data_IF_419001155097
#
_entry.id   IF_419001155097
#
_cell.length_a   1.000
_cell.length_b   1.000
_cell.length_c   1.000
_cell.angle_alpha   90.00
_cell.angle_beta   90.00
_cell.angle_gamma   90.00
#
_symmetry.space_group_name_H-M   'P 1'
#
loop_
_entity.id
_entity.type
_entity.pdbx_description
1 polymer ?
#
# COMPACT_ATOMS: atom_id res chain seq x y z
N UNK A 1 0.05 -20.92 0.86
CA UNK A 1 0.15 -19.83 1.29
C UNK A 1 -1.07 -19.38 1.23
N UNK A 2 -1.55 -18.13 2.56
CA UNK A 2 -2.72 -17.70 2.58
C UNK A 2 -2.28 -16.11 2.57
N UNK A 3 -2.89 -15.45 1.16
CA UNK A 3 -2.36 -13.89 0.73
C UNK A 3 -3.07 -13.02 1.38
N UNK A 4 -3.30 -11.79 0.82
CA UNK A 4 -4.38 -10.68 0.79
C UNK A 4 -5.68 -10.78 0.64
N UNK A 5 -5.65 -11.96 -0.37
CA UNK A 5 -7.25 -12.17 -0.73
C UNK A 5 -8.35 -12.51 0.77
N UNK A 6 -7.46 -14.03 0.97
CA UNK A 6 -7.62 -14.66 2.05
C UNK A 6 -8.11 -14.03 3.54
N UNK A 7 -6.88 -12.95 3.46
CA UNK A 7 -7.39 -12.52 4.69
C UNK A 7 -8.71 -11.14 4.48
N UNK A 8 -8.90 -11.10 3.90
CA UNK A 8 -9.74 -9.99 3.32
C UNK A 8 -11.23 -10.58 3.71
N UNK A 9 -11.52 -12.04 2.59
CA UNK A 9 -12.14 -12.92 2.44
C UNK A 9 -12.79 -13.45 4.08
N UNK A 10 -11.66 -13.51 4.96
CA UNK A 10 -11.94 -14.31 6.32
C UNK A 10 -12.18 -12.82 7.40
N UNK A 11 -11.68 -11.61 7.03
CA UNK A 11 -12.44 -10.51 7.45
C UNK A 11 -13.59 -10.19 7.20
N UNK A 12 -14.17 -10.02 5.64
CA UNK A 12 -15.35 -9.60 5.59
C UNK A 12 -16.44 -10.88 5.73
N UNK A 13 -16.00 -12.10 5.81
CA UNK A 13 -17.38 -12.87 6.35
C UNK A 13 -17.33 -13.57 7.58
N UNK A 14 -15.97 -13.51 8.37
CA UNK A 14 -16.24 -14.18 9.60
C UNK A 14 -16.70 -12.68 10.64
N UNK A 15 -17.65 -13.17 11.24
CA UNK A 15 -17.78 -12.21 12.33
C UNK A 15 -17.13 -11.82 13.66
N UNK A 16 -16.46 -12.85 13.54
CA UNK A 16 -14.82 -12.77 14.68
C UNK A 16 -13.96 -12.11 14.27
N UNK A 17 -13.55 -12.01 12.82
CA UNK A 17 -12.49 -11.36 12.21
C UNK A 17 -12.67 -9.31 12.74
N UNK A 18 -12.18 -9.14 13.23
CA UNK A 18 -12.65 -7.56 13.60
C UNK A 18 -11.43 -6.38 12.92
N UNK A 19 -10.38 -6.80 12.56
CA UNK A 19 -9.09 -6.17 11.91
C UNK A 19 -8.84 -7.20 11.21
N UNK A 20 -7.93 -6.55 10.08
CA UNK A 20 -6.95 -6.64 9.06
C UNK A 20 -6.27 -5.62 8.79
N UNK A 21 -4.75 -5.95 8.84
CA UNK A 21 -3.66 -5.32 8.02
C UNK A 21 -4.23 -4.72 6.83
N UNK A 22 -4.33 -3.44 6.52
CA UNK A 22 -4.81 -3.31 4.63
C UNK A 22 -4.19 -1.95 4.38
N UNK A 23 -5.04 -1.37 3.58
CA UNK A 23 -4.32 -0.08 3.09
C UNK A 23 -5.07 0.92 3.12
N UNK A 24 -5.16 2.28 3.45
CA UNK A 24 -5.31 3.67 3.74
C UNK A 24 -6.14 3.76 2.65
N UNK A 25 -6.19 2.96 1.63
CA UNK A 25 -7.24 3.54 0.35
C UNK A 25 -8.38 2.97 0.42
N UNK A 26 -8.58 1.79 1.53
CA UNK A 26 -9.85 0.83 0.95
C UNK A 26 -11.04 1.54 1.26
N UNK A 27 -11.29 2.84 1.90
CA UNK A 27 -12.43 3.06 2.28
C UNK A 27 -12.69 3.60 0.74
N UNK A 28 -11.65 4.56 0.24
CA UNK A 28 -12.06 4.59 -1.49
C UNK A 28 -12.52 3.91 -2.23
N UNK A 29 -12.08 2.82 -1.99
CA UNK A 29 -12.28 1.42 -3.20
C UNK A 29 -13.48 0.92 -2.44
N UNK A 30 -13.66 1.03 -1.24
CA UNK A 30 -15.42 0.33 -0.75
C UNK A 30 -16.36 1.17 -1.39
N UNK A 31 -16.15 2.66 -1.32
CA UNK A 31 -16.97 3.54 -1.49
C UNK A 31 -16.99 3.97 -3.12
N UNK A 32 -16.14 3.38 -3.94
CA UNK A 32 -16.74 3.34 -5.34
C UNK A 32 -17.12 2.29 -5.69
N UNK A 33 -16.74 1.26 -4.92
CA UNK A 33 -17.79 -0.16 -5.47
C UNK A 33 -19.13 0.14 -5.25
N UNK A 34 -19.66 0.67 -3.38
CA UNK A 34 -20.82 0.61 -3.29
C UNK A 34 -21.40 1.62 -3.89
N UNK A 35 -20.67 2.56 -4.69
CA UNK A 35 -21.52 4.08 -4.88
C UNK A 35 -22.12 4.94 -3.72
N UNK A 36 -21.40 4.38 -2.28
CA UNK A 36 -22.36 5.18 -1.55
C UNK A 36 -21.22 5.40 -0.45
N UNK A 37 -21.61 6.19 0.60
CA UNK A 37 -20.57 6.04 1.86
C UNK A 37 -19.88 4.73 1.87
N UNK A 38 -18.47 4.08 2.03
CA UNK A 38 -18.09 3.39 2.37
C UNK A 38 -18.10 2.50 3.91
N UNK A 39 -18.56 1.36 3.49
CA UNK A 39 -18.58 0.25 5.02
C UNK A 39 -17.57 -0.35 5.67
N UNK A 40 -16.61 0.42 5.21
CA UNK A 40 -15.14 -0.30 5.49
C UNK A 40 -14.50 1.36 6.43
N UNK A 41 -13.68 0.91 7.54
CA UNK A 41 -13.29 2.18 7.96
C UNK A 41 -11.53 1.40 8.37
N UNK A 42 -10.83 2.77 8.28
CA UNK A 42 -8.99 2.39 8.45
C UNK A 42 -8.93 3.03 9.72
N UNK A 43 -8.00 2.51 10.82
CA UNK A 43 -7.27 3.28 11.83
C UNK A 43 -5.70 2.79 11.44
N UNK A 44 -5.13 4.37 11.37
CA UNK A 44 -3.76 4.30 11.46
C UNK A 44 -2.91 3.85 12.98
N UNK A 45 -1.68 3.32 12.50
CA UNK A 45 -1.45 2.85 14.01
C UNK A 45 -0.78 4.09 14.98
N UNK A 46 -1.45 4.40 16.06
CA UNK A 46 -1.18 5.25 17.26
C UNK A 46 0.06 5.19 18.08
N UNK A 47 0.83 6.06 18.27
CA UNK A 47 1.59 5.84 18.99
C UNK A 47 2.41 7.49 19.24
N UNK A 48 2.59 7.59 20.46
CA UNK A 48 3.41 8.76 20.87
C UNK A 48 2.64 10.38 20.06
N UNK A 49 1.45 9.89 20.99
CA UNK A 49 0.52 10.98 20.65
C UNK A 49 0.40 11.75 18.66
N UNK A 50 0.44 10.51 18.36
CA UNK A 50 0.83 10.59 16.34
C UNK A 50 0.34 9.13 15.79
N UNK A 51 0.01 9.77 14.72
CA UNK A 51 -0.64 8.37 13.87
C UNK A 51 0.43 8.08 12.61
N UNK A 52 0.72 6.99 13.23
CA UNK A 52 1.56 6.17 11.73
C UNK A 52 0.93 5.40 10.59
N UNK A 53 1.85 5.58 9.85
CA UNK A 53 1.43 4.74 8.27
C UNK A 53 2.68 4.32 7.70
N UNK A 54 2.47 3.16 7.35
CA UNK A 54 3.64 2.62 6.41
C UNK A 54 3.27 2.76 4.80
N UNK A 55 4.36 3.84 4.26
CA UNK A 55 4.45 4.51 2.81
C UNK A 55 4.81 3.21 1.84
N UNK A 56 3.91 2.78 1.47
CA UNK A 56 4.62 1.58 0.22
C UNK A 56 4.60 1.81 -1.16
N UNK A 57 5.52 2.03 -1.57
CA UNK A 57 5.81 2.48 -2.50
C UNK A 57 6.15 1.51 -3.99
N UNK A 58 5.68 1.74 -5.09
CA UNK A 58 5.86 0.70 -5.92
C UNK A 58 6.93 1.45 -7.30
N UNK A 59 7.51 0.53 -7.49
CA UNK A 59 8.62 1.43 -8.58
C UNK A 59 8.95 -0.09 -9.56
N UNK A 60 9.64 0.87 -11.08
CA UNK A 60 9.43 -0.18 -11.82
C UNK A 60 11.40 0.66 -12.34
N UNK A 61 11.86 -0.05 -12.29
CA UNK A 61 13.32 -0.30 -12.93
C UNK A 61 13.92 -1.01 -13.81
N UNK A 62 15.18 -0.65 -14.35
CA UNK A 62 15.85 -1.17 -15.37
C UNK A 62 16.73 -2.66 -14.85
N UNK A 63 16.56 -3.65 -15.56
CA UNK A 63 16.96 -4.86 -14.98
C UNK A 63 19.16 -4.33 -15.46
N UNK A 64 19.30 -4.44 -14.50
CA UNK A 64 21.23 -4.51 -14.72
C UNK A 64 22.08 -5.50 -16.29
N UNK A 65 22.11 -5.08 -16.93
CA UNK A 65 22.28 -5.76 -18.65
C UNK A 65 21.16 -6.55 -19.30
N UNK A 66 20.22 -5.77 -18.93
CA UNK A 66 19.32 -5.76 -19.75
C UNK A 66 19.18 -6.06 -21.38
N UNK A 67 18.55 -6.77 -22.37
CA UNK A 67 18.59 -6.76 -23.67
C UNK A 67 18.65 -5.24 -24.41
N UNK A 68 17.62 -4.63 -23.71
CA UNK A 68 17.11 -3.59 -24.65
C UNK A 68 16.61 -2.07 -23.45
N UNK A 69 18.29 -1.58 -23.13
CA UNK A 69 17.74 -0.19 -22.31
C UNK A 69 17.22 0.64 -23.02
N UNK A 70 17.22 1.36 -24.12
CA UNK A 70 16.42 2.12 -24.33
C UNK A 70 14.56 2.23 -24.37
N UNK A 71 14.21 0.95 -24.71
CA UNK A 71 12.80 0.43 -25.01
C UNK A 71 12.48 0.34 -23.20
N UNK A 72 13.36 -0.62 -22.79
CA UNK A 72 13.27 0.25 -20.89
C UNK A 72 13.11 0.88 -20.44
N UNK A 73 13.86 2.04 -20.83
CA UNK A 73 13.72 3.64 -20.60
C UNK A 73 12.39 4.48 -20.38
N UNK A 74 12.07 3.92 -22.23
CA UNK A 74 10.96 4.45 -22.89
C UNK A 74 9.29 3.81 -22.26
N UNK A 75 9.44 2.78 -21.79
CA UNK A 75 8.12 1.77 -20.70
C UNK A 75 8.34 2.52 -19.29
N UNK A 76 9.09 3.16 -18.87
CA UNK A 76 9.32 3.82 -17.56
C UNK A 76 8.76 4.70 -17.62
N UNK A 77 9.46 5.93 -19.06
CA UNK A 77 8.74 6.93 -19.50
C UNK A 77 6.90 6.91 -19.72
N UNK A 78 6.54 5.90 -20.19
CA UNK A 78 5.20 5.75 -20.24
C UNK A 78 4.37 5.32 -18.82
N UNK A 79 5.09 4.80 -17.96
CA UNK A 79 4.28 4.56 -16.85
C UNK A 79 4.16 5.85 -15.71
N UNK A 80 5.23 6.74 -16.60
CA UNK A 80 5.07 7.88 -15.22
C UNK A 80 3.94 8.95 -15.99
N UNK A 81 3.71 8.63 -17.47
CA UNK A 81 3.00 9.86 -18.05
C UNK A 81 1.80 10.20 -17.54
N UNK A 82 0.96 11.47 -17.71
CA UNK A 82 -0.03 11.48 -16.78
C UNK A 82 -1.70 10.39 -17.42
N UNK A 83 -1.39 9.88 -18.33
CA UNK A 83 -2.15 8.91 -18.93
C UNK A 83 -2.41 7.54 -18.05
N UNK A 84 -1.16 7.22 -17.53
CA UNK A 84 -1.20 5.56 -17.11
C UNK A 84 -1.75 6.16 -15.80
N UNK A 85 -0.62 7.60 -15.35
CA UNK A 85 -1.03 8.13 -13.72
C UNK A 85 -2.60 7.88 -13.04
N UNK A 86 -3.22 8.49 -14.46
CA UNK A 86 -4.88 8.78 -13.80
C UNK A 86 -5.33 7.63 -14.01
N UNK A 87 -4.93 6.16 -14.53
CA UNK A 87 -5.76 4.89 -14.07
C UNK A 87 -5.09 4.47 -12.78
N UNK A 88 -4.30 4.91 -12.45
CA UNK A 88 -3.82 4.18 -11.42
C UNK A 88 -4.59 4.24 -9.58
N UNK A 89 -5.55 5.18 -9.68
CA UNK A 89 -6.30 5.39 -8.65
C UNK A 89 -7.47 4.49 -8.19
N UNK A 90 -7.70 4.21 -9.49
CA UNK A 90 -9.08 2.85 -9.01
C UNK A 90 -8.89 1.68 -10.03
N UNK A 91 -7.57 1.80 -10.46
CA UNK A 91 -7.25 0.01 -11.23
C UNK A 91 -6.06 -0.47 -10.13
N UNK A 92 -5.37 -0.01 -9.33
CA UNK A 92 -4.29 0.15 -8.52
C UNK A 92 -4.93 0.30 -7.34
N UNK A 93 -5.32 1.15 -7.03
CA UNK A 93 -5.96 1.29 -5.44
C UNK A 93 -4.80 2.33 -4.90
N UNK A 94 -4.10 2.94 -5.25
CA UNK A 94 -3.24 3.73 -4.13
C UNK A 94 -2.74 5.35 -5.58
N UNK A 95 -2.04 6.60 -4.75
CA UNK A 95 -2.10 7.75 -5.06
C UNK A 95 -0.85 7.46 -6.10
N UNK A 96 -0.86 8.07 -7.58
CA UNK A 96 -0.20 8.75 -8.45
C UNK A 96 1.25 9.16 -7.82
N UNK A 97 2.23 8.85 -8.59
CA UNK A 97 3.13 9.67 -8.10
C UNK A 97 3.09 11.26 -8.64
N UNK A 98 2.43 11.38 -9.82
CA UNK A 98 2.23 12.80 -10.22
C UNK A 98 1.37 13.48 -9.64
N UNK A 99 1.41 14.73 -8.42
CA UNK A 99 1.02 15.29 -8.06
C UNK A 99 0.00 16.55 -8.67
N UNK A 100 0.18 16.38 -10.28
CA UNK A 100 -1.04 17.55 -10.81
C UNK A 100 -1.92 16.95 -11.51
N UNK A 101 -2.42 16.00 -10.91
CA UNK A 101 -3.42 14.98 -11.20
C UNK A 101 -4.42 15.52 -10.38
N UNK A 102 -5.86 15.16 -10.72
CA UNK A 102 -6.63 15.62 -10.43
C UNK A 102 -7.27 13.65 -9.75
N UNK A 103 -7.09 13.40 -8.30
CA UNK A 103 -7.77 11.90 -8.10
C UNK A 103 -9.23 12.49 -7.88
N UNK A 104 -10.10 10.84 -7.79
CA UNK A 104 -11.22 10.70 -8.26
C UNK A 104 -12.29 10.87 -6.73
N UNK A 105 -13.26 11.10 -6.64
CA UNK A 105 -13.44 12.18 -5.21
C UNK A 105 -13.72 11.03 -4.00
N UNK A 106 -14.26 9.85 -4.32
CA UNK A 106 -13.69 8.54 -2.98
C UNK A 106 -12.32 8.50 -3.28
N UNK A 107 -11.34 9.39 -2.96
CA UNK A 107 -10.16 9.21 -2.64
C UNK A 107 -10.27 10.27 -1.25
N UNK A 108 -11.78 10.92 -0.96
CA UNK A 108 -11.29 12.01 -0.11
C UNK A 108 -11.78 11.18 0.91
N UNK A 109 -12.32 9.57 0.94
CA UNK A 109 -12.25 8.74 2.28
C UNK A 109 -10.92 8.15 2.15
N UNK A 110 -9.80 8.23 1.86
CA UNK A 110 -8.80 7.61 1.85
C UNK A 110 -7.72 8.91 2.84
N UNK A 111 -6.77 7.91 3.54
CA UNK A 111 -6.01 8.27 4.13
C UNK A 111 -4.71 9.05 3.17
N UNK A 112 -4.65 10.16 3.41
CA UNK A 112 -3.61 10.39 2.84
C UNK A 112 -2.15 10.94 3.44
N UNK A 113 -1.53 11.02 2.30
CA UNK A 113 0.23 10.75 2.82
C UNK A 113 0.69 11.97 4.20
N UNK A 114 0.15 13.00 3.94
CA UNK A 114 0.06 14.63 4.61
C UNK A 114 -0.74 14.74 5.86
N UNK A 115 -1.57 13.47 6.06
CA UNK A 115 -2.29 12.92 7.49
C UNK A 115 -1.61 11.89 8.49
N UNK A 116 -0.85 11.60 8.25
CA UNK A 116 -0.11 10.62 9.30
C UNK A 116 1.48 10.62 8.67
N UNK A 117 2.29 10.42 10.12
CA UNK A 117 3.52 10.09 10.17
C UNK A 117 4.02 9.21 8.87
N UNK A 118 5.03 9.03 8.35
CA UNK A 118 5.42 8.14 7.32
C UNK A 118 6.45 7.48 8.38
N UNK A 119 5.77 6.38 8.61
CA UNK A 119 6.76 5.25 9.72
C UNK A 119 7.89 4.75 8.81
N UNK A 120 8.46 4.59 7.30
CA UNK A 120 9.72 4.67 6.68
C UNK A 120 10.77 5.94 7.36
N UNK A 121 10.67 6.55 7.84
CA UNK A 121 11.38 7.73 8.06
C UNK A 121 12.16 7.28 9.50
N UNK A 122 11.35 6.04 10.28
CA UNK A 122 12.32 5.79 11.63
C UNK A 122 12.50 4.70 11.25
N UNK A 123 12.18 3.47 10.74
CA UNK A 123 12.32 2.49 9.87
C UNK A 123 12.76 2.90 8.56
N UNK A 124 14.30 2.85 8.51
CA UNK A 124 14.99 2.97 7.12
C UNK A 124 15.12 1.97 5.94
N UNK A 125 15.78 1.98 5.25
CA UNK A 125 16.18 0.82 4.15
C UNK A 125 17.27 -0.40 4.75
N UNK A 126 18.07 0.60 5.37
CA UNK A 126 19.52 0.09 6.03
C UNK A 126 19.11 -0.53 7.17
N UNK A 127 18.24 -0.16 8.40
CA UNK A 127 18.21 -0.57 9.44
C UNK A 127 16.96 -2.00 9.15
N UNK A 128 16.24 -1.89 8.19
CA UNK A 128 15.06 -3.17 7.59
C UNK A 128 16.12 -4.45 7.09
N UNK A 129 17.45 -4.17 5.81
CA UNK A 129 17.82 -4.66 5.60
C UNK A 129 18.56 -5.49 6.79
N UNK A 130 19.28 -4.84 7.71
CA UNK A 130 20.65 -5.48 8.90
C UNK A 130 19.68 -6.20 9.76
N UNK A 131 18.26 -6.00 9.55
CA UNK A 131 17.62 -6.77 10.82
C UNK A 131 16.57 -8.25 10.33
N UNK A 132 15.93 -8.05 8.90
CA UNK A 132 15.10 -8.41 8.75
C UNK A 132 15.44 -10.11 8.31
N UNK A 133 16.18 -10.56 8.37
CA UNK A 133 16.37 -11.95 8.60
C UNK A 133 16.07 -12.47 10.36
N UNK A 134 16.02 -11.64 10.85
CA UNK A 134 16.49 -11.93 12.22
C UNK A 134 14.75 -11.86 12.58
N UNK A 135 14.01 -10.82 12.36
CA UNK A 135 12.61 -10.82 12.44
C UNK A 135 11.86 -11.44 11.72
N UNK A 136 11.96 -12.25 10.91
CA UNK A 136 11.79 -13.42 10.19
C UNK A 136 11.53 -14.48 11.15
N UNK A 137 12.97 -14.62 11.20
CA UNK A 137 13.46 -15.94 12.25
C UNK A 137 12.38 -16.19 13.33
N UNK A 138 12.65 -14.61 14.08
CA UNK A 138 11.71 -14.24 15.63
C UNK A 138 10.04 -14.71 15.52
N UNK A 139 9.65 -14.15 14.11
CA UNK A 139 8.34 -14.28 13.72
C UNK A 139 7.58 -16.13 13.51
N UNK A 140 8.74 -16.57 12.70
CA UNK A 140 8.60 -18.20 12.67
C UNK A 140 8.09 -18.49 14.25
N UNK A 141 9.05 -18.50 15.19
CA UNK A 141 9.40 -19.07 16.93
C UNK A 141 8.00 -19.05 17.02
N UNK A 142 7.29 -17.53 16.71
CA UNK A 142 5.76 -17.45 17.21
C UNK A 142 4.74 -18.01 16.92
N UNK A 143 4.59 -17.92 15.37
CA UNK A 143 3.76 -18.11 14.60
C UNK A 143 3.80 -20.09 14.40
N UNK A 144 5.05 -20.64 14.49
CA UNK A 144 4.27 -21.98 14.12
C UNK A 144 5.57 -22.67 15.31
N UNK A 145 4.69 -22.24 16.59
CA UNK A 145 5.23 -23.51 17.83
C UNK A 145 5.30 -24.62 17.20
N UNK A 146 6.16 -25.55 17.57
CA UNK A 146 6.21 -26.56 17.20
C UNK A 146 4.88 -27.38 17.90
#
# INVERSE_FOLDING_TARGET
EEGWTEAWSAWSTDPTKHLLVSYGTDPAYSANYLGTEPDTAIAAFHYQDNDWAWMQVEGVGLVKNGPNPELGKAFIDFCLNASVQTEISLNQWMFPVRTDLTLPSVFDYAIHPNEVSILNTLLNRTEIAEQLQSWLDQYDSVMTPG
#
